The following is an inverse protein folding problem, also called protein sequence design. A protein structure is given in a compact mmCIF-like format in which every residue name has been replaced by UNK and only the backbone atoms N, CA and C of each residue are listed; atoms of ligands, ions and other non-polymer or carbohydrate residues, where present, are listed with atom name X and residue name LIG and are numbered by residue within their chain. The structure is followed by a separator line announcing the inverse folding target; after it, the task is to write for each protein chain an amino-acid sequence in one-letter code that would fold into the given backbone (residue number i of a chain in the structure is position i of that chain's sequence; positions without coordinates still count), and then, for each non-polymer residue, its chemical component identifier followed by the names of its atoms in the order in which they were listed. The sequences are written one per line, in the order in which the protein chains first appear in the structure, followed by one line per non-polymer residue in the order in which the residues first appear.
data_IF_813305290753
#
_entry.id   IF_813305290753
#
_cell.length_a   1.000
_cell.length_b   1.000
_cell.length_c   1.000
_cell.angle_alpha   90.00
_cell.angle_beta   90.00
_cell.angle_gamma   90.00
#
_symmetry.space_group_name_H-M   'P 1'
#
loop_
_entity.id
_entity.type
_entity.pdbx_description
1 polymer ?
#
# COMPACT_ATOMS: atom_id res chain seq x y z
N UNK A 1 -17.49 -4.41 6.78
CA UNK A 1 -17.47 -5.60 7.93
C UNK A 1 -15.64 -6.15 7.30
N UNK A 2 -15.12 -5.85 8.23
CA UNK A 2 -13.44 -6.93 7.69
C UNK A 2 -13.79 -8.65 7.07
N UNK A 3 -13.42 -8.53 5.49
CA UNK A 3 -13.34 -9.84 5.18
C UNK A 3 -12.15 -10.48 5.70
N UNK A 4 -12.34 -11.22 6.41
CA UNK A 4 -11.67 -12.53 7.29
C UNK A 4 -10.44 -12.89 6.57
N UNK A 5 -10.44 -12.95 5.07
CA UNK A 5 -9.38 -13.60 4.45
C UNK A 5 -8.58 -12.28 4.32
N UNK A 6 -8.58 -10.71 4.24
CA UNK A 6 -7.16 -10.01 4.50
C UNK A 6 -6.67 -10.14 5.45
N UNK A 7 -7.07 -10.28 6.65
CA UNK A 7 -6.37 -10.58 8.04
C UNK A 7 -6.32 -12.47 7.98
N UNK A 8 -6.25 -13.32 6.91
CA UNK A 8 -6.16 -14.70 7.61
C UNK A 8 -4.07 -14.69 7.25
N UNK A 9 -3.94 -16.19 7.97
CA UNK A 9 -2.52 -16.37 8.50
C UNK A 9 -1.57 -15.14 8.26
N UNK A 10 -1.75 -14.49 9.23
CA UNK A 10 -1.01 -13.50 10.08
C UNK A 10 0.57 -14.47 10.19
N UNK A 11 1.38 -13.67 10.14
CA UNK A 11 2.48 -14.34 10.76
C UNK A 11 2.96 -13.77 12.25
N UNK A 12 3.45 -14.49 13.22
CA UNK A 12 3.86 -13.97 14.20
C UNK A 12 4.51 -12.67 14.40
N UNK A 13 5.01 -11.96 13.57
CA UNK A 13 5.28 -10.30 13.51
C UNK A 13 3.92 -9.35 13.35
N UNK A 14 3.31 -9.99 12.40
CA UNK A 14 2.03 -9.35 12.29
C UNK A 14 0.95 -9.68 13.23
N UNK A 15 0.86 -10.89 13.70
CA UNK A 15 0.11 -10.82 15.08
C UNK A 15 0.35 -9.62 15.91
N UNK A 16 2.06 -9.50 16.61
CA UNK A 16 2.36 -8.65 17.45
C UNK A 16 2.06 -6.83 16.85
N UNK A 17 1.56 -6.81 15.62
CA UNK A 17 1.51 -5.43 15.27
C UNK A 17 -0.24 -5.30 15.38
N UNK A 18 -0.59 -5.84 15.27
CA UNK A 18 -2.08 -5.97 15.44
C UNK A 18 -2.63 -5.77 16.54
N UNK A 19 -2.17 -6.26 17.31
CA UNK A 19 -2.56 -6.65 18.73
C UNK A 19 -1.46 -4.99 19.54
N UNK A 20 -0.55 -4.77 18.97
CA UNK A 20 -0.12 -3.38 19.14
C UNK A 20 -1.00 -1.86 18.82
N UNK A 21 -1.58 -2.19 17.57
CA UNK A 21 -2.76 -1.25 16.90
C UNK A 21 -4.02 -1.35 18.11
N UNK A 22 -4.44 -2.59 18.29
CA UNK A 22 -5.54 -2.55 18.57
C UNK A 22 -5.79 -2.42 19.91
N UNK A 23 -4.59 -2.88 20.68
CA UNK A 23 -5.09 -3.26 22.30
C UNK A 23 -4.35 -2.23 22.77
N UNK A 24 -3.09 -1.61 22.21
CA UNK A 24 -2.44 -0.65 22.58
C UNK A 24 -2.78 0.52 22.37
N UNK A 25 -3.95 0.37 20.95
CA UNK A 25 -3.78 1.77 20.44
C UNK A 25 -2.44 2.99 19.96
N UNK A 26 -1.85 1.82 19.17
CA UNK A 26 -0.62 3.09 18.80
C UNK A 26 -1.02 3.07 17.39
N UNK A 27 -0.15 4.13 16.93
CA UNK A 27 -0.28 4.36 15.54
C UNK A 27 0.30 3.74 14.62
N UNK A 28 -0.18 2.60 14.13
CA UNK A 28 0.10 1.51 13.19
C UNK A 28 -1.16 1.37 12.30
N UNK A 29 -0.84 1.65 10.80
CA UNK A 29 -1.95 1.22 9.87
C UNK A 29 -1.76 -0.01 9.13
N UNK A 30 -2.87 -0.38 9.06
CA UNK A 30 -2.65 -1.77 8.02
C UNK A 30 -3.28 -1.05 6.87
N UNK A 31 -2.58 -1.49 5.45
CA UNK A 31 -3.58 -1.56 4.54
C UNK A 31 -3.05 -2.90 3.71
N UNK A 32 -4.38 -3.85 3.06
CA UNK A 32 -4.33 -5.30 2.63
C UNK A 32 -4.94 -5.11 1.44
N UNK A 33 -4.33 -6.14 0.42
CA UNK A 33 -5.20 -6.50 -1.08
C UNK A 33 -4.47 -8.03 -0.96
N UNK A 34 -5.20 -8.67 -1.72
CA UNK A 34 -5.28 -9.66 -2.30
C UNK A 34 -5.67 -9.61 -4.15
N UNK A 35 -6.19 -8.57 -4.49
CA UNK A 35 -6.46 -8.25 -5.75
C UNK A 35 -7.60 -8.22 -5.96
N UNK A 36 -8.48 -9.05 -5.33
CA UNK A 36 -10.16 -9.33 -5.36
C UNK A 36 -10.39 -8.38 -4.25
N UNK A 37 -10.19 -8.16 -3.23
CA UNK A 37 -10.59 -7.57 -1.97
C UNK A 37 -9.35 -6.59 -1.67
N UNK A 38 -10.15 -4.90 -0.82
CA UNK A 38 -8.79 -4.62 -0.09
C UNK A 38 -9.34 -4.29 0.61
N UNK A 39 -8.46 -3.35 1.50
CA UNK A 39 -9.02 -2.85 2.78
C UNK A 39 -7.93 -2.23 3.80
N UNK A 40 -8.43 -1.23 4.32
CA UNK A 40 -7.46 0.09 4.94
C UNK A 40 -8.30 0.00 5.98
N UNK A 41 -7.14 0.09 7.24
CA UNK A 41 -7.45 0.28 8.95
C UNK A 41 -6.45 1.26 9.33
N UNK A 42 -6.53 2.38 9.91
CA UNK A 42 -6.11 3.21 10.64
C UNK A 42 -6.21 3.05 12.26
N UNK A 43 -5.85 3.30 13.14
CA UNK A 43 -6.53 2.78 14.55
C UNK A 43 -7.74 1.72 14.55
N UNK A 44 -8.88 2.04 15.04
CA UNK A 44 -10.04 1.24 15.29
C UNK A 44 -10.80 1.23 14.26
N UNK A 45 -10.78 2.41 13.02
CA UNK A 45 -11.19 2.51 12.00
C UNK A 45 -11.29 1.27 10.91
N UNK A 46 -11.98 1.25 9.88
CA UNK A 46 -12.38 1.05 8.42
C UNK A 46 -12.69 2.09 7.76
N UNK A 47 -11.90 2.32 6.47
CA UNK A 47 -11.48 3.22 5.68
C UNK A 47 -12.05 2.66 4.43
N UNK A 48 -13.10 3.56 3.46
CA UNK A 48 -13.55 3.03 2.01
C UNK A 48 -12.84 3.82 1.11
N UNK A 49 -11.55 3.31 1.30
CA UNK A 49 -10.84 4.21 0.43
C UNK A 49 -11.27 4.51 -1.96
N UNK A 50 -11.39 5.78 -2.04
CA UNK A 50 -11.57 5.99 -3.83
C UNK A 50 -10.54 4.91 -4.17
N UNK A 51 -9.05 5.12 -4.10
CA UNK A 51 -8.28 4.77 -4.36
C UNK A 51 -7.02 3.82 -3.28
N UNK A 52 -6.80 2.62 -3.25
CA UNK A 52 -5.55 2.42 -2.66
C UNK A 52 -4.79 1.48 -3.79
N UNK A 53 -3.29 2.25 -3.94
CA UNK A 53 -2.20 1.50 -4.49
C UNK A 53 -1.21 1.02 -3.91
N UNK A 54 -0.72 -0.49 -3.99
CA UNK A 54 0.30 -0.97 -3.17
C UNK A 54 0.95 -1.75 -4.14
N UNK A 55 2.05 -1.06 -5.05
CA UNK A 55 3.29 -1.12 -5.77
C UNK A 55 4.28 -1.41 -4.50
N UNK A 56 4.71 -3.22 -4.93
CA UNK A 56 5.78 -3.30 -4.33
C UNK A 56 7.05 -4.43 -5.61
N UNK A 57 7.77 -3.85 -5.18
CA UNK A 57 9.02 -4.42 -6.15
C UNK A 57 10.79 -5.15 -5.22
N UNK A 58 10.53 -6.18 -5.29
CA UNK A 58 11.96 -7.01 -4.88
C UNK A 58 12.69 -7.56 -6.04
N UNK A 59 13.88 -8.40 -5.33
CA UNK A 59 14.26 -9.26 -6.41
C UNK A 59 14.14 -10.71 -6.94
N UNK A 60 12.77 -10.73 -5.88
CA UNK A 60 11.72 -11.79 -6.29
C UNK A 60 10.89 -11.18 -7.22
N UNK A 61 10.48 -10.14 -7.78
CA UNK A 61 9.33 -9.63 -8.82
C UNK A 61 8.48 -8.34 -8.43
N UNK A 62 7.59 -7.77 -9.30
CA UNK A 62 6.83 -6.66 -9.25
C UNK A 62 5.16 -6.62 -8.83
N UNK A 63 4.83 -6.42 -7.90
CA UNK A 63 3.39 -6.42 -7.77
C UNK A 63 2.76 -5.14 -7.73
N UNK A 64 1.60 -4.88 -8.21
CA UNK A 64 0.73 -3.38 -8.00
C UNK A 64 -0.81 -4.13 -7.81
N UNK A 65 -1.02 -3.92 -6.34
CA UNK A 65 -2.67 -4.33 -6.15
C UNK A 65 -3.55 -3.17 -5.26
N UNK A 66 -4.60 -3.16 -5.19
CA UNK A 66 -5.29 -2.53 -4.25
C UNK A 66 -7.04 -2.62 -5.13
N UNK A 67 -7.16 -1.23 -4.67
CA UNK A 67 -8.81 -0.80 -5.30
C UNK A 67 -8.75 0.42 -6.51
N UNK A 68 -9.54 0.96 -6.72
CA UNK A 68 -9.38 1.93 -8.23
C UNK A 68 -10.51 2.07 -8.27
N UNK A 69 -11.68 3.60 -7.84
CA UNK A 69 -12.57 3.54 -7.68
C UNK A 69 -13.05 2.42 -6.78
N UNK A 70 -13.97 1.09 -7.74
CA UNK A 70 -15.06 0.51 -7.08
C UNK A 70 -14.74 -0.97 -7.14
N UNK A 71 -13.34 -0.77 -8.37
CA UNK A 71 -12.72 -2.03 -8.41
C UNK A 71 -11.65 -2.34 -7.74
N UNK A 72 -11.41 -3.83 -7.18
CA UNK A 72 -10.03 -4.15 -6.89
C UNK A 72 -9.45 -4.88 -8.03
N UNK A 73 -7.90 -4.70 -8.01
CA UNK A 73 -7.11 -5.12 -9.04
C UNK A 73 -5.84 -5.82 -8.55
N UNK A 74 -5.25 -6.21 -9.44
CA UNK A 74 -4.13 -6.89 -9.49
C UNK A 74 -3.15 -7.02 -11.33
N UNK A 75 -2.12 -6.08 -10.78
CA UNK A 75 -1.08 -5.91 -12.05
C UNK A 75 0.41 -6.43 -11.35
N UNK A 76 0.80 -6.92 -12.52
CA UNK A 76 0.40 -7.73 -13.62
C UNK A 76 -0.58 -8.82 -13.33
N UNK A 77 -1.75 -8.94 -14.55
CA UNK A 77 -2.60 -9.67 -14.10
C UNK A 77 -2.79 -11.06 -14.66
N UNK A 78 -1.10 -11.61 -14.24
CA UNK A 78 -0.92 -13.12 -14.55
C UNK A 78 0.04 -13.45 -12.72
N UNK A 79 -0.16 -12.52 -12.13
CA UNK A 79 0.32 -12.92 -10.78
C UNK A 79 -0.41 -14.16 -9.94
N UNK A 80 -0.08 -14.34 -8.67
CA UNK A 80 -0.66 -15.02 -7.63
C UNK A 80 -1.97 -13.80 -7.36
N UNK A 81 -3.02 -14.36 -6.96
CA UNK A 81 -3.45 -13.43 -5.78
C UNK A 81 -3.45 -13.54 -4.37
N UNK A 82 -2.51 -13.69 -4.65
CA UNK A 82 -1.63 -14.10 -3.32
C UNK A 82 -1.91 -12.46 -2.21
N UNK A 83 -1.75 -12.82 -0.97
CA UNK A 83 -2.13 -11.49 -0.39
C UNK A 83 -0.49 -10.65 0.09
N UNK A 84 -1.02 -8.83 0.13
CA UNK A 84 -0.25 -8.40 0.90
C UNK A 84 -0.65 -7.37 1.80
N UNK A 85 0.33 -7.61 2.57
CA UNK A 85 -0.17 -6.66 3.94
C UNK A 85 1.11 -5.72 4.15
N UNK A 86 1.05 -4.31 4.36
CA UNK A 86 1.44 -3.34 4.85
C UNK A 86 1.06 -2.79 6.28
N UNK A 87 2.16 -3.47 7.09
CA UNK A 87 2.03 -2.83 8.21
C UNK A 87 2.82 -1.48 8.31
N UNK A 88 1.96 0.18 8.38
CA UNK A 88 3.07 1.39 8.68
C UNK A 88 3.07 1.71 9.83
N UNK A 89 4.09 1.85 11.04
CA UNK A 89 4.30 2.05 12.15
C UNK A 89 4.80 3.13 12.08
N UNK A 90 4.04 4.01 12.09
CA UNK A 90 4.13 5.56 12.53
C UNK A 90 4.02 6.59 13.77
N UNK A 91 4.82 5.56 15.17
CA UNK A 91 4.24 5.47 16.57
C UNK A 91 5.88 6.64 16.62
N UNK A 92 6.50 6.33 16.04
CA UNK A 92 8.26 7.99 16.02
C UNK A 92 7.86 8.47 14.74
N UNK A 93 7.72 9.79 14.49
CA UNK A 93 7.03 10.28 13.87
C UNK A 93 8.52 10.44 12.72
N UNK A 94 9.85 10.44 13.02
CA UNK A 94 10.81 10.46 13.03
C UNK A 94 11.59 9.06 11.89
N UNK A 95 10.81 7.58 13.14
CA UNK A 95 11.33 6.48 12.26
C UNK A 95 10.09 5.65 11.92
N UNK A 96 9.66 5.64 10.63
CA UNK A 96 8.78 4.91 10.45
C UNK A 96 9.04 3.71 9.95
N UNK A 97 8.24 2.48 9.93
CA UNK A 97 9.04 1.14 9.61
C UNK A 97 7.46 0.98 8.82
N UNK A 98 7.82 -0.12 7.42
CA UNK A 98 7.10 -0.70 6.74
C UNK A 98 7.56 -2.47 6.97
N UNK A 99 6.51 -2.60 7.84
CA UNK A 99 6.29 -4.26 7.83
C UNK A 99 5.75 -5.12 6.60
N UNK A 100 6.18 -5.49 5.77
CA UNK A 100 5.65 -5.99 4.94
C UNK A 100 5.61 -7.50 4.27
N UNK A 101 4.06 -7.99 3.98
CA UNK A 101 3.90 -9.10 3.97
C UNK A 101 3.58 -9.57 2.57
N UNK A 102 4.01 -9.91 1.50
CA UNK A 102 4.01 -10.11 -0.03
C UNK A 102 3.83 -12.03 -0.34
N UNK A 103 3.27 -12.47 -0.65
CA UNK A 103 3.12 -14.00 -0.96
C UNK A 103 3.89 -14.51 0.08
N UNK A 104 3.75 -14.33 1.09
CA UNK A 104 4.00 -15.15 2.04
C UNK A 104 5.43 -15.13 2.84
N UNK A 105 6.05 -13.81 2.21
CA UNK A 105 7.34 -13.45 2.45
C UNK A 105 7.34 -12.32 3.47
N UNK A 106 8.05 -11.99 4.69
CA UNK A 106 7.74 -10.70 5.13
C UNK A 106 9.12 -9.78 4.98
N UNK A 107 9.12 -8.80 4.99
CA UNK A 107 9.90 -7.63 5.04
C UNK A 107 10.02 -6.76 5.99
N UNK A 108 11.07 -6.03 6.46
CA UNK A 108 10.68 -4.75 7.37
C UNK A 108 11.36 -3.57 6.43
N UNK A 109 11.50 -2.41 6.28
CA UNK A 109 11.93 -1.41 5.40
C UNK A 109 11.90 0.09 6.27
N UNK A 110 12.78 0.42 6.63
CA UNK A 110 13.07 1.07 7.70
C UNK A 110 14.32 2.34 6.95
N UNK A 111 14.72 3.51 7.10
CA UNK A 111 15.95 4.45 7.46
C UNK A 111 17.03 3.64 7.88
N UNK A 112 17.24 2.77 8.81
CA UNK A 112 17.99 2.40 9.84
C UNK A 112 18.89 1.27 9.38
N UNK A 113 18.58 0.27 8.20
CA UNK A 113 18.81 -0.52 7.33
C UNK A 113 20.13 0.15 6.60
N UNK A 114 21.16 -0.10 7.12
CA UNK A 114 22.47 0.53 6.63
C UNK A 114 22.77 -0.28 4.82
N UNK A 115 22.31 -1.67 4.46
CA UNK A 115 22.55 -2.38 4.02
C UNK A 115 22.08 -1.89 2.78
N UNK A 116 22.46 -1.34 1.44
CA UNK A 116 21.48 -1.01 -0.11
C UNK A 116 20.87 -2.73 -0.22
N UNK A 117 19.52 -2.16 -0.44
CA UNK A 117 18.76 -3.01 -0.75
C UNK A 117 17.70 -2.77 -2.42
N UNK A 118 17.48 -3.92 -2.98
CA UNK A 118 16.67 -3.68 -4.24
C UNK A 118 15.10 -3.20 -3.91
N UNK A 119 14.45 -2.88 -2.89
CA UNK A 119 13.39 -3.02 -2.93
C UNK A 119 12.90 -1.38 -2.55
N UNK A 120 11.67 -1.35 -3.54
CA UNK A 120 10.64 -0.35 -3.72
C UNK A 120 9.38 -0.46 -3.23
N UNK A 121 9.12 0.24 -2.67
CA UNK A 121 7.42 0.30 -1.67
C UNK A 121 6.84 1.76 -2.57
N UNK A 122 5.71 1.75 -3.31
CA UNK A 122 4.73 2.60 -3.53
C UNK A 122 3.41 2.42 -3.20
N UNK A 123 2.93 3.47 -1.97
CA UNK A 123 1.87 3.47 -1.62
C UNK A 123 1.16 4.44 -1.96
N UNK A 124 -0.40 4.33 -2.28
CA UNK A 124 -0.96 5.77 -2.20
C UNK A 124 -2.41 5.17 -1.77
N UNK A 125 -3.02 5.64 -0.68
CA UNK A 125 -4.28 5.93 -0.14
C UNK A 125 -4.85 7.12 -0.34
N UNK A 126 -6.18 7.07 -1.15
CA UNK A 126 -6.83 8.30 -1.33
C UNK A 126 -8.20 8.07 -1.04
N UNK A 127 -8.18 9.06 0.48
CA UNK A 127 -10.08 8.56 0.77
C UNK A 127 -10.70 10.58 0.66
N UNK A 128 -11.97 10.32 0.72
CA UNK A 128 -12.51 11.25 0.74
C UNK A 128 -11.97 12.62 1.51
N UNK A 129 -11.45 12.56 2.63
CA UNK A 129 -10.90 13.64 3.23
C UNK A 129 -9.41 14.09 3.08
N UNK A 130 -8.81 12.82 2.67
CA UNK A 130 -7.25 13.16 3.26
C UNK A 130 -6.51 12.11 1.64
N UNK A 131 -5.39 12.23 1.51
CA UNK A 131 -4.50 11.43 0.84
C UNK A 131 -3.19 11.52 1.58
N UNK A 132 -2.68 9.88 1.25
CA UNK A 132 -1.33 9.56 1.89
C UNK A 132 -0.64 8.69 0.97
N UNK A 133 0.41 9.13 0.54
CA UNK A 133 1.36 9.05 -0.34
C UNK A 133 2.70 8.71 0.42
N UNK A 134 3.38 7.23 0.69
CA UNK A 134 4.45 6.45 1.44
C UNK A 134 5.04 5.85 0.60
N UNK A 135 6.10 6.25 0.21
CA UNK A 135 7.48 5.97 -0.69
C UNK A 135 8.64 5.04 0.18
N UNK A 136 8.92 3.88 -0.22
CA UNK A 136 10.13 3.31 0.21
C UNK A 136 11.40 3.03 -0.90
N UNK A 137 12.50 3.49 -0.99
CA UNK A 137 13.20 3.79 -1.62
C UNK A 137 14.71 2.26 -1.45
N UNK A 138 15.39 1.60 -1.74
CA UNK A 138 16.14 1.41 -0.59
C UNK A 138 17.34 1.36 -1.44
N UNK A 139 17.31 1.85 -2.92
CA UNK A 139 19.16 2.25 -3.48
C UNK A 139 19.08 3.20 -2.83
N UNK A 140 18.58 4.20 -1.98
CA UNK A 140 18.80 5.65 -1.67
C UNK A 140 19.96 5.39 -0.19
N UNK A 141 21.07 6.10 -0.13
CA UNK A 141 22.05 5.76 0.67
C UNK A 141 21.54 6.47 2.06
N UNK A 142 20.93 7.34 2.20
CA UNK A 142 20.43 7.77 3.50
C UNK A 142 18.83 8.32 3.00
N UNK A 143 17.52 8.35 4.00
CA UNK A 143 16.64 9.02 4.28
C UNK A 143 15.48 8.27 2.86
N UNK A 144 15.39 6.76 2.98
CA UNK A 144 14.68 5.81 2.14
C UNK A 144 13.66 5.94 1.72
N UNK A 145 12.68 6.57 3.16
CA UNK A 145 11.31 6.91 3.57
C UNK A 145 10.78 8.08 3.36
N UNK A 146 9.47 8.36 2.74
CA UNK A 146 9.05 9.16 2.68
C UNK A 146 7.63 8.91 2.85
N UNK A 147 6.62 9.47 3.94
CA UNK A 147 5.42 9.54 4.03
C UNK A 147 4.91 10.60 3.95
N UNK A 148 4.09 11.26 3.52
CA UNK A 148 2.76 12.08 3.31
C UNK A 148 2.03 11.98 3.32
N UNK A 149 1.31 12.46 4.08
CA UNK A 149 -0.42 12.96 4.53
C UNK A 149 -0.92 14.84 4.13
N UNK A 150 -1.75 14.41 3.56
CA UNK A 150 -2.73 16.07 3.75
C UNK A 150 -3.79 16.08 3.39
N UNK A 151 -4.71 16.81 4.19
CA UNK A 151 -6.26 17.13 3.41
C UNK A 151 -6.74 18.26 2.61
N UNK A 152 -5.77 18.84 2.05
CA UNK A 152 -5.60 20.10 0.88
C UNK A 152 -6.20 19.32 -0.13
N UNK A 153 -6.77 19.80 -0.77
CA UNK A 153 -7.54 19.22 -2.23
C UNK A 153 -6.58 19.48 -3.36
N UNK A 154 -5.83 21.15 -3.25
CA UNK A 154 -4.43 21.21 -4.09
C UNK A 154 -3.27 20.52 -4.07
N UNK A 155 -3.03 20.17 -2.41
CA UNK A 155 -1.65 19.08 -2.88
C UNK A 155 -2.36 17.70 -2.86
N UNK A 156 -3.66 17.52 -3.03
CA UNK A 156 -3.94 16.04 -2.97
C UNK A 156 -3.61 15.68 -4.25
N UNK A 157 -4.12 16.77 -5.28
CA UNK A 157 -4.22 16.43 -6.72
C UNK A 157 -2.49 16.55 -7.20
N UNK A 158 -1.83 17.36 -6.60
CA UNK A 158 0.02 17.03 -7.08
C UNK A 158 0.02 15.68 -6.70
N UNK A 159 -0.30 15.37 -5.35
CA UNK A 159 0.47 13.50 -5.26
C UNK A 159 -0.34 12.54 -5.76
N UNK A 160 -1.77 12.77 -6.10
CA UNK A 160 -1.90 11.37 -7.45
C UNK A 160 -1.28 11.73 -8.81
N UNK A 161 -0.79 13.03 -8.73
CA UNK A 161 -0.14 12.46 -10.13
C UNK A 161 1.07 12.46 -9.79
N UNK A 162 2.08 12.75 -9.24
CA UNK A 162 2.88 12.33 -8.62
C UNK A 162 3.17 10.63 -8.29
N UNK A 163 2.16 10.37 -7.65
CA UNK A 163 1.92 8.91 -7.27
C UNK A 163 1.58 7.27 -8.30
N UNK A 164 0.99 8.36 -9.21
CA UNK A 164 0.47 7.51 -10.52
C UNK A 164 1.60 7.83 -11.65
N UNK A 165 2.06 8.75 -11.99
CA UNK A 165 3.78 8.99 -12.79
C UNK A 165 5.24 7.99 -11.78
N UNK A 166 5.20 7.88 -10.49
CA UNK A 166 6.05 6.88 -9.91
C UNK A 166 5.89 5.57 -10.62
N UNK A 167 4.43 4.96 -9.91
CA UNK A 167 3.38 3.89 -10.02
C UNK A 167 3.60 3.56 -11.67
N UNK A 168 3.17 4.45 -13.03
CA UNK A 168 2.87 3.99 -14.11
C UNK A 168 5.29 3.83 -14.85
N UNK A 169 6.04 4.67 -14.28
CA UNK A 169 7.40 4.26 -14.49
C UNK A 169 7.93 2.78 -14.13
N UNK A 170 7.24 2.15 -12.54
CA UNK A 170 7.45 1.12 -12.22
C UNK A 170 6.86 -0.40 -12.44
N UNK A 171 5.56 0.46 -12.97
CA UNK A 171 4.65 -1.08 -13.49
C UNK A 171 4.34 -0.15 -14.69
N UNK A 172 5.11 -0.80 -15.95
CA UNK A 172 4.77 0.23 -17.38
C UNK A 172 3.28 -0.79 -17.84
N UNK A 173 2.49 0.12 -18.05
CA UNK A 173 1.47 -0.35 -18.53
C UNK A 173 -0.40 -0.17 -17.50
N UNK A 174 0.14 0.13 -16.25
CA UNK A 174 -0.39 -0.03 -15.04
C UNK A 174 -1.87 0.67 -15.41
N UNK A 175 -1.13 2.43 -16.37
CA UNK A 175 -2.23 3.36 -16.68
C UNK A 175 -3.29 2.58 -17.79
N UNK A 176 -2.98 2.18 -18.27
CA UNK A 176 -3.47 1.58 -19.56
C UNK A 176 -4.80 0.42 -18.93
N UNK A 177 -4.37 -0.53 -18.44
CA UNK A 177 -5.08 -1.75 -16.83
C UNK A 177 -5.88 -0.68 -16.47
N UNK A 178 -5.74 0.44 -15.85
CA UNK A 178 -6.59 1.08 -14.62
C UNK A 178 -7.82 1.86 -15.53
N UNK A 179 -7.30 1.97 -16.90
CA UNK A 179 -8.39 3.05 -17.76
C UNK A 179 -9.30 1.80 -18.46
N UNK A 180 -8.83 0.40 -18.85
CA UNK A 180 -10.00 -0.41 -18.94
C UNK A 180 -10.77 -0.63 -17.87
N UNK A 181 -10.04 -0.98 -16.68
CA UNK A 181 -11.31 -1.02 -15.71
C UNK A 181 -12.50 0.04 -15.60
N UNK A 182 -11.79 0.91 -16.02
CA UNK A 182 -12.91 2.37 -15.66
C UNK A 182 -14.18 2.33 -16.78
N UNK A 183 -13.51 1.59 -17.89
CA UNK A 183 -14.34 1.43 -19.48
C UNK A 183 -15.41 0.48 -19.56
N UNK A 184 -14.70 -0.99 -18.30
CA UNK A 184 -15.66 -1.75 -18.34
C UNK A 184 -17.16 -1.03 -16.98
N UNK A 185 -16.66 -0.29 -16.84
CA UNK A 185 -18.07 0.44 -15.90
C UNK A 185 -19.40 0.86 -16.64
N UNK A 186 -18.91 1.44 -17.75
CA UNK A 186 -20.54 1.57 -18.87
C UNK A 186 -20.78 0.86 -19.78
N UNK A 187 -20.47 -0.13 -19.82
CA UNK A 187 -20.58 -1.46 -20.84
C UNK A 187 -22.05 -2.52 -19.74
N UNK A 188 -21.92 -1.75 -18.04
CA UNK A 188 -23.01 -2.43 -17.59
C UNK A 188 -24.02 -1.95 -16.89
N UNK A 189 -24.40 -0.78 -17.54
CA UNK A 189 -25.82 -0.15 -17.40
C UNK A 189 -26.61 0.11 -18.65
#
# INVERSE_FOLDING_TARGET
MITKTLLSSMTEKESKLAYQQIKKKKDIQLLASNGIESGVFIDDTTLDPFNLFIGFASNQGKVCKGQYGKKCFLFPSGNSSDLTRIWIDCREQDDIKFHINSSGQYYELSNDNEEHDDKLLIVLLHCPDFIQFSLYDGSLPIQKISHLFTTSSQASEKIKTIAHSILNQQFPGLSQYLHQLEGEVYEDQ
#
